data_IF_274270736667
#
_entry.id   IF_274270736667
#
_cell.length_a   1.000
_cell.length_b   1.000
_cell.length_c   1.000
_cell.angle_alpha   90.00
_cell.angle_beta   90.00
_cell.angle_gamma   90.00
#
_symmetry.space_group_name_H-M   'P 1'
#
loop_
_entity.id
_entity.type
_entity.pdbx_description
1 polymer ?
#
# COMPACT_ATOMS: atom_id res chain seq x y z
N UNK A 1 15.40 15.10 10.46
CA UNK A 1 15.64 13.98 10.32
C UNK A 1 16.94 13.75 11.04
N UNK A 2 17.98 13.55 11.89
CA UNK A 2 18.73 13.38 12.32
C UNK A 2 19.38 11.96 12.79
N UNK A 3 19.81 11.31 12.40
CA UNK A 3 20.58 9.65 13.02
C UNK A 3 21.29 9.51 13.99
N UNK A 4 21.14 8.87 14.94
CA UNK A 4 21.83 8.30 15.98
C UNK A 4 23.15 8.31 16.12
N UNK A 5 24.16 8.78 16.29
CA UNK A 5 25.60 8.59 16.47
C UNK A 5 26.01 7.03 16.32
N UNK A 6 26.85 6.47 15.42
CA UNK A 6 27.19 5.30 15.73
C UNK A 6 26.43 4.20 14.66
N UNK A 7 24.65 4.60 14.88
CA UNK A 7 23.41 3.50 14.85
C UNK A 7 24.34 3.06 13.83
N UNK A 8 24.77 3.28 12.56
CA UNK A 8 24.78 2.69 11.09
C UNK A 8 26.25 1.39 11.48
N UNK A 9 26.85 1.87 12.53
CA UNK A 9 28.26 0.83 12.63
C UNK A 9 27.66 -0.07 13.63
N UNK A 10 26.94 -0.01 14.61
CA UNK A 10 26.09 -1.29 15.49
C UNK A 10 24.77 -1.63 15.00
N UNK A 11 24.61 -1.24 14.07
CA UNK A 11 22.91 -1.96 13.30
C UNK A 11 23.20 -3.67 13.04
N UNK A 12 24.43 -4.17 12.51
CA UNK A 12 24.77 -5.41 12.21
C UNK A 12 25.16 -6.39 12.76
N UNK A 13 25.74 -5.48 14.30
CA UNK A 13 25.96 -6.19 15.64
C UNK A 13 24.97 -6.36 16.81
N UNK A 14 24.13 -5.14 17.05
CA UNK A 14 23.13 -5.14 17.50
C UNK A 14 21.72 -6.31 16.84
N UNK A 15 21.45 -6.06 15.64
CA UNK A 15 20.41 -7.33 14.68
C UNK A 15 21.06 -8.46 15.48
N UNK A 16 22.57 -9.08 15.13
CA UNK A 16 22.99 -10.43 15.80
C UNK A 16 22.77 -10.86 16.97
N UNK A 17 22.81 -9.55 17.69
CA UNK A 17 22.42 -10.13 19.05
C UNK A 17 21.24 -10.33 19.65
N UNK A 18 19.94 -9.39 19.05
CA UNK A 18 18.79 -9.93 19.10
C UNK A 18 18.53 -11.26 18.76
N UNK A 19 18.94 -11.62 17.45
CA UNK A 19 18.60 -12.81 16.60
C UNK A 19 18.96 -13.63 17.47
N UNK A 20 20.56 -14.16 17.89
CA UNK A 20 21.27 -14.70 18.85
C UNK A 20 20.42 -15.14 20.04
N UNK A 21 20.13 -13.86 20.98
CA UNK A 21 19.28 -13.88 21.88
C UNK A 21 17.65 -14.52 21.32
N UNK A 22 17.08 -14.43 20.87
CA UNK A 22 15.74 -15.07 20.19
C UNK A 22 15.75 -16.79 19.77
N UNK A 23 17.12 -16.79 19.39
CA UNK A 23 17.46 -18.32 19.17
C UNK A 23 18.15 -18.99 20.13
N UNK A 24 18.51 -18.35 21.22
CA UNK A 24 18.64 -19.11 22.57
C UNK A 24 17.10 -19.41 23.30
N UNK A 25 16.32 -18.20 23.47
CA UNK A 25 14.98 -17.98 24.12
C UNK A 25 13.99 -19.13 22.91
N UNK A 26 14.45 -20.13 22.08
CA UNK A 26 13.81 -20.90 21.06
C UNK A 26 12.80 -20.70 20.22
N UNK A 27 12.31 -19.06 20.58
CA UNK A 27 11.41 -18.27 20.11
C UNK A 27 11.45 -18.28 17.91
N UNK A 28 12.84 -18.36 17.89
CA UNK A 28 12.80 -18.71 16.45
C UNK A 28 13.35 -20.06 16.02
N UNK A 29 13.14 -20.86 15.09
CA UNK A 29 13.87 -22.30 14.39
C UNK A 29 14.79 -21.86 13.66
N UNK A 30 15.95 -22.06 13.52
CA UNK A 30 16.76 -22.61 12.46
C UNK A 30 16.08 -23.03 11.20
N UNK A 31 16.08 -22.71 9.78
CA UNK A 31 15.78 -22.79 8.67
C UNK A 31 15.92 -21.84 7.56
N UNK A 32 16.08 -22.28 6.36
CA UNK A 32 16.57 -21.30 5.16
C UNK A 32 15.15 -20.20 4.90
N UNK A 33 13.83 -20.38 5.58
CA UNK A 33 12.95 -19.22 5.70
C UNK A 33 13.26 -18.48 6.91
N UNK A 34 13.82 -18.97 7.75
CA UNK A 34 14.43 -17.80 8.61
C UNK A 34 15.13 -17.15 8.08
N UNK A 35 16.32 -17.44 7.66
CA UNK A 35 17.53 -17.10 7.15
C UNK A 35 17.59 -15.71 6.19
N UNK A 36 16.50 -16.06 5.19
CA UNK A 36 15.40 -15.63 4.31
C UNK A 36 15.07 -13.94 4.65
N UNK A 37 14.56 -14.62 6.08
CA UNK A 37 13.53 -13.40 6.34
C UNK A 37 14.62 -12.08 7.48
N UNK A 38 15.55 -12.77 7.87
CA UNK A 38 16.58 -12.26 8.74
C UNK A 38 17.63 -11.17 7.88
N UNK A 39 17.53 -12.03 6.25
CA UNK A 39 18.67 -11.17 5.48
C UNK A 39 17.36 -9.77 4.80
N UNK A 40 16.74 -10.11 5.07
CA UNK A 40 15.54 -8.89 4.30
C UNK A 40 15.41 -8.00 5.63
N UNK A 41 14.79 -8.63 7.20
CA UNK A 41 15.05 -7.43 7.83
C UNK A 41 16.30 -6.62 8.28
N UNK A 42 17.76 -7.22 7.70
CA UNK A 42 18.69 -6.12 7.71
C UNK A 42 18.89 -5.67 6.33
N UNK A 43 18.63 -5.95 5.31
CA UNK A 43 18.42 -4.99 4.42
C UNK A 43 17.07 -3.76 4.46
N UNK A 44 15.99 -4.05 5.33
CA UNK A 44 15.21 -3.45 5.75
C UNK A 44 15.73 -1.89 6.46
N UNK A 45 16.59 -2.55 7.52
CA UNK A 45 17.14 -1.58 8.38
C UNK A 45 18.41 -1.02 7.88
N UNK A 46 18.97 -1.38 7.12
CA UNK A 46 19.83 -0.09 6.14
C UNK A 46 19.14 0.21 5.46
N UNK A 47 18.34 0.16 4.40
CA UNK A 47 17.94 0.81 3.75
C UNK A 47 16.94 2.47 4.34
N UNK A 48 16.36 2.21 5.84
CA UNK A 48 15.74 2.70 6.76
C UNK A 48 16.82 3.95 7.29
N UNK A 49 18.09 3.89 7.09
CA UNK A 49 19.58 4.83 7.56
C UNK A 49 20.17 5.38 6.30
N UNK A 50 19.75 4.95 5.23
CA UNK A 50 20.31 5.66 3.98
C UNK A 50 19.20 7.14 3.49
N UNK A 51 19.71 7.64 4.64
CA UNK A 51 19.31 9.57 4.08
C UNK A 51 19.90 10.05 2.73
N UNK A 52 20.49 9.37 1.97
CA UNK A 52 20.73 10.42 0.49
C UNK A 52 19.96 9.10 -0.53
N UNK A 53 19.43 7.87 -0.40
CA UNK A 53 18.64 7.35 -0.89
C UNK A 53 17.22 7.85 -0.53
N UNK A 54 16.69 8.16 0.41
CA UNK A 54 15.68 8.52 0.97
C UNK A 54 15.30 10.53 0.30
N UNK A 55 16.52 10.78 -0.14
CA UNK A 55 16.33 12.07 -0.34
C UNK A 55 16.33 12.29 -1.91
N UNK A 56 16.55 11.62 -2.54
CA UNK A 56 16.74 11.42 -3.81
C UNK A 56 15.28 10.67 -4.35
N UNK A 57 14.61 9.56 -3.53
CA UNK A 57 13.25 9.55 -3.54
C UNK A 57 12.19 10.57 -3.27
N UNK A 58 12.44 11.43 -2.05
CA UNK A 58 11.79 12.44 -2.23
C UNK A 58 11.43 13.28 -2.90
N UNK A 59 12.78 13.63 -3.69
CA UNK A 59 12.64 14.24 -5.13
C UNK A 59 11.74 13.83 -6.13
N UNK A 60 12.12 12.28 -6.27
CA UNK A 60 11.39 12.00 -7.48
C UNK A 60 9.51 11.70 -7.49
N UNK A 61 9.18 11.22 -6.08
CA UNK A 61 8.00 11.09 -5.08
C UNK A 61 6.94 12.58 -5.89
N UNK A 62 8.52 13.62 -5.58
CA UNK A 62 7.43 14.59 -5.83
C UNK A 62 7.11 15.63 -6.92
N UNK A 63 7.91 15.04 -7.89
CA UNK A 63 7.96 15.16 -9.22
C UNK A 63 6.71 14.52 -9.43
N UNK A 64 6.51 12.77 -9.38
CA UNK A 64 5.12 11.99 -9.92
C UNK A 64 4.18 13.09 -9.09
N UNK A 65 4.09 13.10 -7.83
CA UNK A 65 2.85 13.79 -7.18
C UNK A 65 2.62 15.14 -7.43
N UNK A 66 3.90 16.06 -8.29
CA UNK A 66 3.36 17.09 -8.99
C UNK A 66 2.39 17.25 -10.20
N UNK A 67 2.69 15.84 -11.16
CA UNK A 67 2.13 15.73 -12.17
C UNK A 67 0.88 15.49 -12.37
N UNK A 68 0.16 15.14 -10.91
CA UNK A 68 -1.41 14.87 -10.63
C UNK A 68 -2.45 15.89 -10.58
N UNK A 69 -2.67 16.30 -11.87
CA UNK A 69 -3.62 17.09 -12.19
C UNK A 69 -5.14 17.32 -11.64
N UNK A 70 -5.69 15.57 -11.69
CA UNK A 70 -7.17 15.25 -11.82
C UNK A 70 -7.70 14.58 -10.58
N UNK A 71 -6.65 14.77 -9.56
CA UNK A 71 -7.07 14.19 -7.98
C UNK A 71 -8.37 14.90 -7.17
N UNK A 72 -9.04 14.16 -6.99
CA UNK A 72 -10.40 14.87 -5.52
C UNK A 72 -9.32 15.46 -4.56
N UNK A 73 -8.00 15.56 -4.14
CA UNK A 73 -7.30 16.32 -2.94
C UNK A 73 -6.30 16.49 -3.80
N UNK A 74 -5.23 17.68 -3.68
CA UNK A 74 -3.64 17.94 -3.54
C UNK A 74 -2.67 17.11 -3.17
N UNK A 75 -1.56 16.05 -3.56
CA UNK A 75 -0.59 15.51 -3.19
C UNK A 75 0.36 16.83 -2.94
N UNK A 76 0.84 15.82 -1.85
CA UNK A 76 2.27 17.44 -1.39
C UNK A 76 3.29 16.73 -0.49
N UNK A 77 4.57 16.60 -1.17
CA UNK A 77 5.60 16.04 -0.69
C UNK A 77 6.68 17.52 -0.21
N UNK A 78 7.36 17.13 0.69
CA UNK A 78 7.95 18.01 1.26
C UNK A 78 9.32 18.68 0.59
N UNK A 79 9.41 19.60 0.35
CA UNK A 79 10.99 20.10 -0.11
C UNK A 79 11.83 19.62 0.30
N UNK A 80 12.79 18.77 -0.64
CA UNK A 80 14.43 18.50 -0.04
C UNK A 80 15.08 19.93 0.23
N UNK A 81 15.97 19.87 0.96
CA UNK A 81 16.50 21.45 1.22
C UNK A 81 18.56 20.65 1.36
N UNK A 82 18.60 20.44 -0.28
CA UNK A 82 19.74 19.13 -0.31
C UNK A 82 21.18 20.05 0.45
N UNK A 83 21.33 21.55 0.68
CA UNK A 83 22.21 22.03 1.53
C UNK A 83 22.72 21.66 2.72
N UNK A 84 21.70 21.24 3.28
CA UNK A 84 21.21 20.35 4.66
C UNK A 84 21.54 19.25 4.86
N UNK A 85 21.27 18.42 3.74
CA UNK A 85 21.24 16.79 4.07
C UNK A 85 22.81 16.48 4.04
N UNK A 86 22.93 15.54 4.59
CA UNK A 86 24.24 14.43 5.14
C UNK A 86 23.60 13.04 4.72
N UNK A 87 24.85 12.63 4.80
CA UNK A 87 24.49 10.92 5.03
C UNK A 87 23.86 10.25 6.56
N UNK A 88 24.00 11.33 7.72
CA UNK A 88 23.21 11.11 8.39
C UNK A 88 22.18 11.95 9.33
N UNK A 89 22.21 12.94 8.32
CA UNK A 89 20.94 14.17 8.19
C UNK A 89 20.00 14.49 7.08
N UNK A 90 18.69 13.90 7.26
CA UNK A 90 18.03 15.12 5.97
C UNK A 90 17.23 15.62 6.25
N UNK A 91 16.80 16.68 5.60
CA UNK A 91 16.31 18.11 5.76
C UNK A 91 15.41 18.58 5.14
N UNK A 92 14.00 18.74 5.33
CA UNK A 92 12.99 18.30 4.50
C UNK A 92 12.19 20.00 4.62
N UNK A 93 11.33 20.50 4.33
CA UNK A 93 10.58 21.57 4.24
C UNK A 93 9.33 21.10 5.28
N UNK A 94 9.19 21.78 6.62
CA UNK A 94 8.67 21.77 7.48
C UNK A 94 7.29 22.08 7.01
N UNK A 95 6.17 20.80 7.24
CA UNK A 95 4.97 20.68 6.77
C UNK A 95 4.22 20.44 7.87
N UNK A 96 2.86 21.70 7.59
CA UNK A 96 1.95 21.68 8.85
C UNK A 96 0.49 20.77 8.77
N UNK A 97 -0.10 19.93 9.41
CA UNK A 97 -1.01 19.29 9.09
C UNK A 97 -1.21 18.07 10.03
N UNK A 98 -2.43 17.26 10.34
CA UNK A 98 -2.64 16.25 11.42
C UNK A 98 -2.75 15.15 10.70
N UNK A 99 -2.82 14.32 11.58
CA UNK A 99 -2.81 12.66 11.41
C UNK A 99 -4.48 12.20 11.06
N UNK A 100 -4.77 11.40 10.02
CA UNK A 100 -6.05 10.88 10.03
C UNK A 100 -6.31 10.62 11.55
N UNK A 101 -6.12 10.29 12.50
CA UNK A 101 -6.80 9.76 13.77
C UNK A 101 -7.09 11.33 14.48
N UNK A 102 -6.82 12.22 14.40
CA UNK A 102 -7.19 13.45 14.93
C UNK A 102 -8.88 14.17 15.39
N UNK A 103 -8.98 14.70 16.43
CA UNK A 103 -10.04 14.62 15.99
C UNK A 103 -10.82 15.85 15.18
N UNK A 104 -9.94 16.57 14.59
CA UNK A 104 -10.21 17.46 13.98
C UNK A 104 -10.82 17.04 12.34
N UNK A 105 -10.45 15.89 11.99
CA UNK A 105 -10.43 14.94 11.00
C UNK A 105 -11.87 14.24 11.05
N UNK A 106 -12.18 13.77 12.50
CA UNK A 106 -13.37 12.77 12.33
C UNK A 106 -14.49 14.19 12.30
N UNK A 107 -14.57 15.44 12.66
CA UNK A 107 -15.23 16.05 12.85
C UNK A 107 -15.82 16.80 11.50
N UNK A 108 -15.30 16.38 10.53
CA UNK A 108 -15.06 16.80 9.07
C UNK A 108 -16.38 16.54 8.37
N UNK A 109 -17.25 17.33 7.29
CA UNK A 109 -18.18 16.66 6.64
C UNK A 109 -17.86 14.97 5.87
N UNK A 110 -18.93 14.59 5.59
CA UNK A 110 -18.59 13.30 4.85
C UNK A 110 -18.08 13.31 3.77
N UNK A 111 -18.34 14.68 3.16
CA UNK A 111 -17.76 15.08 1.09
C UNK A 111 -16.29 15.04 1.46
N UNK A 112 -15.53 16.17 2.26
CA UNK A 112 -14.58 15.59 2.83
C UNK A 112 -13.45 14.82 3.27
N UNK A 113 -14.28 14.02 4.25
CA UNK A 113 -13.99 12.44 4.26
C UNK A 113 -13.84 11.47 3.10
N UNK A 114 -14.92 12.03 2.32
CA UNK A 114 -14.47 11.08 0.90
C UNK A 114 -13.57 11.33 0.35
N UNK A 115 -13.67 12.87 0.16
CA UNK A 115 -12.82 13.26 -0.59
C UNK A 115 -11.21 12.93 -0.61
N UNK A 116 -11.00 12.67 0.86
CA UNK A 116 -9.34 12.16 1.48
C UNK A 116 -9.21 10.76 1.38
N UNK A 117 -10.58 10.14 1.38
CA UNK A 117 -10.45 8.54 1.31
C UNK A 117 -10.13 8.15 -0.10
N UNK A 118 -10.56 8.88 -1.03
CA UNK A 118 -10.14 8.53 -2.91
C UNK A 118 -9.52 9.19 -3.19
N UNK A 119 -8.72 10.10 -2.48
CA UNK A 119 -6.95 10.09 -2.79
C UNK A 119 -5.79 9.58 -2.20
N UNK A 120 -6.72 8.62 -1.34
CA UNK A 120 -5.58 7.69 -0.67
C UNK A 120 -5.64 6.57 -1.53
N UNK A 121 -7.16 6.02 -1.57
CA UNK A 121 -7.04 5.12 -2.58
C UNK A 121 -6.43 5.46 -4.32
N UNK A 122 -6.57 6.48 -4.65
CA UNK A 122 -6.32 6.54 -6.24
C UNK A 122 -4.57 7.35 -5.87
N UNK A 123 -3.87 7.15 -4.94
CA UNK A 123 -2.68 7.51 -4.46
C UNK A 123 -2.02 6.19 -4.62
N UNK A 124 -2.12 5.11 -4.35
CA UNK A 124 -2.18 3.66 -4.23
C UNK A 124 -2.22 3.17 -5.89
N UNK A 125 -3.35 3.64 -6.79
CA UNK A 125 -3.60 3.38 -8.18
C UNK A 125 -2.21 3.93 -8.88
N UNK A 126 -1.99 5.68 -8.47
CA UNK A 126 -0.93 6.03 -9.53
C UNK A 126 0.36 5.37 -8.91
N UNK A 127 0.78 5.09 -7.64
CA UNK A 127 2.07 4.08 -7.34
C UNK A 127 2.11 3.06 -8.29
N UNK A 128 0.88 2.17 -8.22
CA UNK A 128 0.67 0.86 -8.66
C UNK A 128 0.95 1.13 -10.25
N UNK A 129 -0.21 1.93 -10.98
CA UNK A 129 -0.45 1.78 -13.04
C UNK A 129 0.52 2.60 -13.62
N UNK A 130 0.96 3.61 -12.92
CA UNK A 130 1.41 5.11 -13.47
C UNK A 130 2.87 4.86 -13.23
N UNK A 131 3.41 5.16 -11.76
CA UNK A 131 4.75 5.74 -11.56
C UNK A 131 5.50 4.23 -11.53
N UNK A 132 5.18 3.21 -11.26
CA UNK A 132 6.11 1.72 -11.21
C UNK A 132 7.06 1.77 -10.06
N UNK A 133 6.40 2.40 -8.75
CA UNK A 133 7.16 2.25 -7.68
C UNK A 133 5.96 2.39 -6.37
N UNK A 134 5.90 1.52 -5.15
CA UNK A 134 5.06 1.36 -4.21
C UNK A 134 5.79 1.74 -2.97
N UNK A 135 4.88 2.75 -2.13
CA UNK A 135 5.76 3.04 -0.80
C UNK A 135 4.86 1.66 -0.09
N UNK A 136 5.84 0.89 0.15
CA UNK A 136 5.58 -0.11 1.24
C UNK A 136 4.92 0.05 2.40
N UNK A 137 5.50 1.11 3.37
CA UNK A 137 5.23 0.90 4.87
C UNK A 137 3.77 1.96 4.80
N UNK A 138 2.92 1.50 5.41
CA UNK A 138 1.18 1.72 5.56
C UNK A 138 0.92 3.06 6.99
N UNK A 139 2.61 3.17 7.79
CA UNK A 139 2.08 3.87 8.61
C UNK A 139 1.55 5.41 8.69
N UNK A 140 0.43 5.17 9.29
CA UNK A 140 -0.38 6.71 9.19
C UNK A 140 0.77 8.16 9.81
N UNK A 141 1.88 7.80 10.20
CA UNK A 141 2.98 8.99 10.64
C UNK A 141 3.29 8.95 9.24
N UNK A 142 3.35 8.46 8.04
CA UNK A 142 3.94 8.89 7.05
C UNK A 142 3.08 9.98 6.13
N UNK A 143 1.95 9.70 6.43
CA UNK A 143 0.78 11.02 5.96
C UNK A 143 0.48 12.06 6.96
N UNK A 144 0.59 13.16 6.00
CA UNK A 144 -0.22 14.32 7.23
C UNK A 144 -1.54 14.81 6.29
N UNK A 145 -2.87 15.28 6.83
CA UNK A 145 -3.92 15.89 6.61
C UNK A 145 -3.78 17.84 6.41
N UNK A 146 -3.65 18.56 5.51
CA UNK A 146 -3.19 19.51 5.32
C UNK A 146 -4.67 19.93 5.05
N UNK A 147 -5.84 20.75 6.54
CA UNK A 147 -7.33 20.98 5.75
C UNK A 147 -7.22 22.14 5.01
N UNK A 148 -7.60 22.05 4.08
CA UNK A 148 -8.14 23.80 3.99
C UNK A 148 -9.11 24.45 4.93
N UNK A 149 -8.99 25.36 5.39
CA UNK A 149 -9.78 26.04 6.58
C UNK A 149 -10.69 27.30 5.57
N UNK A 150 -10.40 27.47 4.18
CA UNK A 150 -11.04 28.05 3.58
C UNK A 150 -12.85 28.17 3.74
N UNK A 151 -13.46 28.99 4.14
CA UNK A 151 -15.18 28.16 3.68
C UNK A 151 -15.40 28.83 2.67
N UNK A 152 -14.89 28.72 1.50
CA UNK A 152 -15.50 29.18 0.27
C UNK A 152 -15.56 27.43 -0.53
N UNK A 153 -16.21 27.87 -2.34
CA UNK A 153 -17.15 27.45 -3.12
C UNK A 153 -15.63 25.86 -3.01
N UNK A 154 -14.17 25.64 -3.17
CA UNK A 154 -13.80 24.91 -3.45
C UNK A 154 -12.38 24.84 -2.31
N UNK A 155 -12.95 24.01 -1.50
CA UNK A 155 -11.82 23.66 -0.13
C UNK A 155 -11.52 22.12 -1.11
N UNK A 156 -10.25 22.18 -0.68
CA UNK A 156 -9.38 21.57 -1.39
C UNK A 156 -8.31 20.94 -0.13
N UNK A 157 -8.30 19.97 0.24
CA UNK A 157 -7.80 19.46 1.38
C UNK A 157 -6.60 18.69 0.43
N UNK A 158 -5.25 18.95 1.75
CA UNK A 158 -3.94 18.02 1.00
C UNK A 158 -3.54 16.43 1.34
N UNK A 159 -3.18 16.01 0.78
CA UNK A 159 -2.97 14.59 1.29
C UNK A 159 -1.07 14.78 1.42
N UNK A 160 -0.17 15.11 2.57
CA UNK A 160 0.96 15.26 2.66
C UNK A 160 1.57 14.05 2.69
N UNK A 161 2.82 13.65 1.73
CA UNK A 161 3.57 12.49 1.69
C UNK A 161 5.10 12.61 2.51
N UNK A 162 5.01 12.18 3.80
CA UNK A 162 6.45 12.48 4.62
C UNK A 162 7.48 11.53 4.36
N UNK A 163 7.44 9.96 4.28
CA UNK A 163 8.27 9.20 4.46
C UNK A 163 8.34 8.24 2.96
N UNK A 164 9.95 7.91 2.62
CA UNK A 164 9.91 7.73 1.57
C UNK A 164 10.91 6.58 1.21
N UNK A 165 11.32 6.05 2.44
CA UNK A 165 12.74 5.74 3.02
C UNK A 165 12.39 3.95 2.50
N UNK A 166 11.11 3.96 2.69
CA UNK A 166 10.56 2.32 2.35
C UNK A 166 9.67 2.21 0.99
N UNK A 167 10.09 3.14 0.22
CA UNK A 167 10.00 2.91 -1.75
C UNK A 167 10.42 1.64 -2.14
N UNK A 168 9.62 0.97 -2.65
CA UNK A 168 9.98 -0.50 -3.42
C UNK A 168 9.75 -0.11 -4.93
N UNK A 169 11.15 0.37 -5.40
CA UNK A 169 10.84 -0.09 -7.07
C UNK A 169 10.18 -1.49 -7.47
N UNK A 170 8.97 -1.54 -8.63
CA UNK A 170 8.78 -2.88 -8.98
C UNK A 170 9.07 -2.97 -10.33
N UNK A 171 9.73 -4.62 -10.31
CA UNK A 171 10.07 -5.13 -12.31
C UNK A 171 8.74 -4.58 -12.79
N UNK A 172 8.72 -4.35 -14.11
CA UNK A 172 7.72 -4.91 -14.75
C UNK A 172 6.89 -5.84 -14.88
N UNK A 173 7.24 -6.82 -14.80
CA UNK A 173 7.26 -7.94 -14.29
C UNK A 173 5.90 -8.24 -13.41
N UNK A 174 6.65 -7.79 -12.01
CA UNK A 174 5.78 -8.01 -11.15
C UNK A 174 4.50 -6.90 -11.18
N UNK A 175 5.00 -5.69 -11.66
CA UNK A 175 4.10 -4.69 -11.36
C UNK A 175 2.60 -5.29 -12.78
N UNK A 176 2.90 -5.85 -13.59
CA UNK A 176 2.41 -7.03 -14.81
C UNK A 176 1.21 -7.74 -13.76
N UNK A 177 1.74 -8.54 -13.28
CA UNK A 177 0.91 -9.69 -13.05
C UNK A 177 0.21 -8.89 -11.57
N UNK A 178 0.97 -8.11 -10.87
CA UNK A 178 0.21 -7.48 -9.95
C UNK A 178 -1.20 -6.41 -10.00
N UNK A 179 -0.92 -5.97 -11.24
CA UNK A 179 -2.17 -5.05 -12.37
C UNK A 179 -3.23 -6.54 -12.53
N UNK A 180 -2.65 -7.38 -12.98
CA UNK A 180 -3.37 -8.30 -13.91
C UNK A 180 -4.41 -9.20 -12.51
N UNK A 181 -3.83 -9.27 -11.58
CA UNK A 181 -4.95 -9.84 -10.34
C UNK A 181 -5.56 -8.82 -9.73
N UNK A 182 -5.69 -7.68 -10.07
CA UNK A 182 -6.55 -6.58 -9.52
C UNK A 182 -7.61 -6.52 -11.00
N UNK A 183 -7.05 -6.60 -12.01
CA UNK A 183 -8.65 -6.39 -13.16
C UNK A 183 -9.54 -7.98 -13.20
N UNK A 184 -8.31 -8.88 -12.98
CA UNK A 184 -9.25 -10.09 -13.42
C UNK A 184 -9.75 -10.31 -12.07
N UNK A 185 -9.48 -9.86 -10.79
CA UNK A 185 -10.18 -10.05 -9.93
C UNK A 185 -11.68 -9.38 -9.84
N UNK A 186 -11.59 -8.30 -10.46
CA UNK A 186 -12.81 -7.19 -10.97
C UNK A 186 -13.42 -7.64 -11.89
N UNK A 187 -13.21 -8.83 -12.86
CA UNK A 187 -13.68 -9.61 -14.17
C UNK A 187 -14.29 -10.64 -13.72
N UNK A 188 -14.01 -11.38 -12.62
CA UNK A 188 -14.12 -12.72 -12.06
C UNK A 188 -13.56 -13.81 -12.65
N UNK A 189 -12.08 -13.44 -13.07
CA UNK A 189 -11.48 -14.46 -14.06
C UNK A 189 -10.78 -15.10 -13.05
N UNK A 190 -10.91 -16.44 -12.44
CA UNK A 190 -9.75 -17.08 -11.55
C UNK A 190 -8.82 -17.34 -12.50
N UNK A 191 -9.05 -17.83 -13.27
CA UNK A 191 -8.24 -18.32 -13.96
C UNK A 191 -6.58 -17.33 -14.27
N UNK A 192 -7.19 -16.52 -14.69
CA UNK A 192 -5.97 -15.47 -14.92
C UNK A 192 -5.30 -15.03 -13.90
N UNK A 193 -6.52 -14.90 -12.52
CA UNK A 193 -5.86 -14.57 -11.25
C UNK A 193 -5.13 -15.74 -10.80
N UNK A 194 -5.07 -16.86 -10.81
CA UNK A 194 -4.18 -17.83 -10.50
C UNK A 194 -3.07 -18.17 -11.28
N UNK A 195 -3.32 -17.62 -12.48
CA UNK A 195 -1.57 -17.75 -13.39
C UNK A 195 -0.80 -16.47 -12.72
N UNK A 196 -1.48 -14.87 -12.88
CA UNK A 196 -0.88 -14.29 -12.16
C UNK A 196 -0.30 -14.16 -10.58
N UNK A 197 -0.88 -14.95 -9.99
CA UNK A 197 -0.46 -15.20 -8.96
C UNK A 197 0.79 -15.98 -8.61
N UNK A 198 0.78 -17.31 -9.73
CA UNK A 198 1.82 -18.29 -9.58
C UNK A 198 3.14 -16.54 -10.40
N UNK A 199 2.95 -16.02 -11.19
CA UNK A 199 3.80 -15.07 -12.12
C UNK A 199 4.06 -14.16 -10.67
N UNK A 200 3.41 -13.67 -9.64
CA UNK A 200 3.98 -13.08 -8.60
C UNK A 200 5.05 -13.93 -7.40
N UNK A 201 5.55 -15.38 -7.77
CA UNK A 201 5.59 -16.42 -7.08
C UNK A 201 4.64 -16.42 -5.53
N UNK A 202 3.20 -16.12 -5.71
CA UNK A 202 3.00 -16.16 -4.30
C UNK A 202 1.86 -17.71 -4.51
N UNK A 203 1.83 -18.13 -5.51
CA UNK A 203 1.79 -19.78 -5.40
C UNK A 203 2.70 -20.20 -6.25
N UNK A 204 3.50 -21.84 -6.30
CA UNK A 204 4.33 -22.53 -6.81
C UNK A 204 3.48 -22.64 -7.87
N UNK A 205 4.14 -22.97 -9.37
CA UNK A 205 3.59 -23.58 -10.05
C UNK A 205 2.45 -24.99 -10.32
N UNK A 206 3.19 -25.83 -9.01
CA UNK A 206 2.36 -27.09 -8.77
C UNK A 206 1.61 -26.91 -7.96
N UNK A 207 1.15 -26.17 -7.36
CA UNK A 207 0.14 -25.30 -6.54
C UNK A 207 -1.19 -25.81 -6.92
N UNK A 208 -1.58 -27.06 -5.83
CA UNK A 208 -3.12 -27.58 -6.33
C UNK A 208 -4.31 -26.65 -6.56
N UNK A 209 -5.56 -27.47 -7.66
CA UNK A 209 -6.35 -26.71 -8.14
C UNK A 209 -7.01 -25.95 -6.49
N UNK A 210 -7.03 -26.71 -5.66
CA UNK A 210 -7.63 -26.10 -4.25
C UNK A 210 -6.79 -24.99 -3.78
N UNK A 211 -5.68 -24.89 -4.11
CA UNK A 211 -5.12 -24.08 -3.25
C UNK A 211 -4.96 -22.53 -4.49
N UNK A 212 -4.66 -22.60 -5.72
CA UNK A 212 -5.18 -21.63 -6.79
C UNK A 212 -6.55 -21.27 -6.90
N UNK A 213 -7.70 -21.81 -6.38
CA UNK A 213 -8.95 -21.27 -6.13
C UNK A 213 -8.84 -20.54 -5.04
N UNK A 214 -8.73 -21.42 -3.48
CA UNK A 214 -8.70 -20.50 -2.41
C UNK A 214 -7.72 -18.84 -2.54
N UNK A 215 -7.06 -18.86 -2.74
CA UNK A 215 -6.45 -17.80 -2.83
C UNK A 215 -6.56 -16.62 -3.92
N UNK A 216 -7.48 -17.54 -4.87
CA UNK A 216 -8.41 -16.49 -6.35
C UNK A 216 -9.29 -15.81 -5.59
N UNK A 217 -9.89 -16.65 -4.73
CA UNK A 217 -11.07 -15.73 -3.88
C UNK A 217 -10.50 -15.45 -2.90
N UNK A 218 -9.89 -15.76 -1.95
CA UNK A 218 -9.29 -14.36 -1.23
C UNK A 218 -8.72 -13.30 -2.13
N UNK A 219 -8.10 -12.98 -3.32
CA UNK A 219 -7.98 -11.73 -3.89
C UNK A 219 -9.09 -11.32 -4.12
N UNK A 220 -10.12 -11.99 -4.77
CA UNK A 220 -11.61 -11.49 -5.31
C UNK A 220 -12.51 -10.83 -4.39
N UNK A 221 -12.10 -11.79 -3.09
CA UNK A 221 -12.98 -10.63 -1.95
C UNK A 221 -12.78 -9.10 -1.38
N UNK A 222 -10.96 -9.03 -1.63
CA UNK A 222 -10.26 -8.12 -1.36
C UNK A 222 -10.54 -6.54 -2.74
N UNK A 223 -10.88 -7.15 -3.56
CA UNK A 223 -11.76 -6.43 -4.75
C UNK A 223 -13.46 -5.89 -4.72
N UNK A 224 -13.50 -6.53 -4.02
CA UNK A 224 -14.96 -6.37 -3.65
C UNK A 224 -15.28 -4.73 -3.65
N UNK A 225 -15.03 -3.82 -2.69
CA UNK A 225 -15.16 -2.25 -2.86
C UNK A 225 -14.62 -1.87 -3.87
N UNK A 226 -14.54 -2.45 -5.09
CA UNK A 226 -13.72 -1.99 -6.25
C UNK A 226 -15.10 -2.51 -7.24
N UNK A 227 -15.14 -3.51 -6.97
CA UNK A 227 -16.27 -3.67 -8.30
C UNK A 227 -17.60 -2.83 -8.62
N UNK A 228 -18.21 -2.99 -9.72
CA UNK A 228 -19.49 -2.36 -10.21
C UNK A 228 -20.50 -2.45 -9.17
N UNK A 229 -20.96 -1.04 -8.50
CA UNK A 229 -22.46 -0.60 -7.74
C UNK A 229 -23.51 -1.77 -8.05
N UNK A 230 -23.72 -1.96 -9.17
CA UNK A 230 -24.87 -3.01 -9.09
C UNK A 230 -24.30 -4.34 -8.32
N UNK A 231 -22.82 -4.62 -8.30
CA UNK A 231 -22.20 -5.99 -7.86
C UNK A 231 -22.08 -6.21 -6.44
N UNK A 232 -22.16 -4.87 -5.57
CA UNK A 232 -21.70 -4.56 -4.33
C UNK A 232 -22.88 -5.31 -3.35
N UNK A 233 -22.03 -5.75 -2.10
CA UNK A 233 -23.19 -6.32 -1.35
C UNK A 233 -24.24 -5.58 -0.49
N UNK A 234 -25.14 -5.43 -0.62
CA UNK A 234 -26.00 -4.29 -0.67
C UNK A 234 -26.15 -3.82 1.63
N UNK A 235 -25.72 -5.34 1.97
CA UNK A 235 -25.43 -4.91 3.52
C UNK A 235 -24.49 -3.91 3.97
N UNK A 236 -23.70 -3.26 3.47
CA UNK A 236 -22.15 -2.72 3.01
C UNK A 236 -22.62 -1.31 2.40
N UNK A 237 -23.64 -0.93 2.02
CA UNK A 237 -23.96 -0.27 0.86
C UNK A 237 -24.67 1.17 2.13
N UNK A 238 -24.71 2.30 2.13
CA UNK A 238 -25.36 3.68 2.50
C UNK A 238 -26.69 3.31 1.39
N UNK A 239 -27.87 4.42 2.14
CA UNK A 239 -29.07 4.66 1.27
C UNK A 239 -29.04 5.10 0.21
N UNK A 240 -27.70 5.48 -0.03
CA UNK A 240 -27.18 6.09 -1.56
C UNK A 240 -26.39 5.22 -2.38
N UNK A 241 -26.74 3.92 -1.90
CA UNK A 241 -25.61 3.13 -3.01
C UNK A 241 -24.57 3.10 -2.95
N UNK A 242 -23.69 4.12 -1.86
CA UNK A 242 -22.50 3.49 -1.92
C UNK A 242 -21.77 2.97 -0.49
N UNK A 243 -20.46 2.18 -0.86
CA UNK A 243 -20.18 1.39 -0.32
C UNK A 243 -19.52 2.10 1.44
N UNK A 244 -19.69 1.23 2.29
CA UNK A 244 -19.45 1.98 3.78
C UNK A 244 -17.98 1.20 4.28
N UNK A 245 -16.79 1.73 3.47
CA UNK A 245 -15.64 0.91 3.94
C UNK A 245 -15.54 0.56 5.66
N UNK A 246 -15.68 1.73 6.43
CA UNK A 246 -15.37 1.32 7.84
C UNK A 246 -16.04 0.55 7.84
N UNK A 247 -17.58 0.13 7.95
CA UNK A 247 -18.84 -0.44 8.46
C UNK A 247 -18.62 -2.09 7.92
N UNK A 248 -18.01 -1.89 6.39
CA UNK A 248 -17.69 -3.49 5.68
C UNK A 248 -16.73 -4.48 6.64
N UNK A 249 -15.76 -3.74 7.56
CA UNK A 249 -14.49 -4.45 8.16
C UNK A 249 -14.40 -5.69 7.16
N UNK A 250 -14.10 -5.12 5.68
CA UNK A 250 -13.49 -5.94 4.78
C UNK A 250 -12.43 -6.48 4.77
N UNK A 251 -11.28 -6.02 6.09
CA UNK A 251 -10.00 -6.43 5.98
C UNK A 251 -9.91 -7.38 7.52
N UNK A 252 -11.20 -7.51 8.46
CA UNK A 252 -11.45 -8.39 9.29
C UNK A 252 -12.03 -9.52 8.53
N UNK A 253 -12.50 -9.24 7.72
CA UNK A 253 -13.55 -10.61 6.83
C UNK A 253 -13.02 -11.26 5.98
N UNK A 254 -11.71 -10.46 5.39
CA UNK A 254 -10.38 -11.22 4.41
C UNK A 254 -9.67 -11.78 5.53
N UNK A 255 -9.33 -10.90 6.95
CA UNK A 255 -8.29 -12.14 7.62
C UNK A 255 -9.16 -13.22 8.50
N UNK A 256 -10.45 -13.33 8.74
CA UNK A 256 -11.02 -14.60 8.98
C UNK A 256 -10.79 -15.69 8.02
N UNK A 257 -11.04 -15.28 6.91
CA UNK A 257 -10.87 -16.14 6.09
C UNK A 257 -9.80 -16.92 5.60
N UNK A 258 -8.46 -15.99 5.37
CA UNK A 258 -7.01 -16.58 5.63
C UNK A 258 -6.77 -17.34 6.65
N UNK A 259 -6.91 -17.04 7.93
CA UNK A 259 -6.74 -18.02 8.75
C UNK A 259 -7.75 -19.14 8.56
N UNK A 260 -9.35 -19.26 8.27
CA UNK A 260 -9.55 -20.38 8.06
C UNK A 260 -8.91 -21.09 6.89
N UNK A 261 -8.00 -20.72 6.39
CA UNK A 261 -7.41 -21.64 4.87
C UNK A 261 -6.11 -21.86 5.39
N UNK A 262 -5.19 -20.66 6.31
CA UNK A 262 -4.15 -21.20 6.89
C UNK A 262 -3.98 -22.73 7.71
N UNK A 263 -5.25 -23.10 8.19
CA UNK A 263 -5.50 -25.00 8.69
C UNK A 263 -5.40 -26.19 7.76
N UNK A 264 -5.43 -25.41 6.31
CA UNK A 264 -5.52 -26.17 5.24
C UNK A 264 -3.64 -26.75 4.83
N UNK A 265 -3.78 -28.40 4.56
CA UNK A 265 -2.88 -29.03 4.04
C UNK A 265 -1.86 -28.34 2.48
N UNK A 266 -2.75 -27.35 2.14
CA UNK A 266 -2.67 -26.32 0.64
C UNK A 266 -2.18 -25.24 0.99
N UNK A 267 -2.32 -24.81 2.43
CA UNK A 267 -1.70 -23.34 2.30
C UNK A 267 -0.46 -22.81 2.21
N UNK A 268 0.30 -22.06 1.30
CA UNK A 268 1.61 -21.55 0.53
C UNK A 268 1.88 -19.99 1.37
N UNK A 269 2.92 -20.21 2.29
CA UNK A 269 2.75 -19.11 2.87
C UNK A 269 3.17 -18.22 2.27
N UNK A 270 3.21 -16.48 1.95
CA UNK A 270 2.93 -15.46 1.80
C UNK A 270 4.28 -15.42 0.96
N UNK A 271 5.02 -14.91 -0.50
CA UNK A 271 6.08 -14.39 -1.11
C UNK A 271 6.23 -13.48 0.28
N UNK A 272 7.59 -12.68 0.12
CA UNK A 272 8.31 -11.20 0.50
C UNK A 272 6.89 -9.88 0.19
N UNK A 273 7.12 -10.29 -1.26
CA UNK A 273 6.88 -8.86 -2.29
C UNK A 273 5.00 -9.01 -2.05
N UNK A 274 4.18 -10.61 -2.35
CA UNK A 274 3.02 -10.29 -1.23
C UNK A 274 2.64 -9.44 -0.37
N UNK A 275 3.84 -10.21 0.77
CA UNK A 275 3.57 -9.39 2.27
C UNK A 275 3.42 -8.01 2.47
N UNK A 276 4.38 -7.48 1.67
CA UNK A 276 4.23 -6.24 1.57
C UNK A 276 3.08 -5.51 0.61
N UNK A 277 2.63 -5.62 -0.21
CA UNK A 277 1.23 -5.55 -1.47
C UNK A 277 0.41 -5.85 -0.24
N UNK A 278 0.33 -6.70 0.71
CA UNK A 278 -0.80 -6.96 1.18
C UNK A 278 -0.79 -6.07 2.45
N UNK A 279 0.27 -5.94 3.02
CA UNK A 279 0.87 -4.84 4.29
C UNK A 279 0.33 -3.09 3.75
N UNK A 280 0.50 -3.37 2.55
CA UNK A 280 0.33 -1.16 1.87
C UNK A 280 -1.37 -1.71 1.95
N UNK A 281 -1.51 -2.24 1.26
CA UNK A 281 -3.43 -2.69 0.94
C UNK A 281 -3.87 -2.56 2.33
N UNK A 282 -3.54 -3.11 3.22
CA UNK A 282 -4.49 -2.83 4.55
C UNK A 282 -4.10 -1.77 5.28
N UNK A 283 -2.73 -1.17 4.97
CA UNK A 283 -2.71 0.71 5.59
C UNK A 283 -3.97 1.61 4.81
N UNK A 284 -4.27 1.10 3.50
CA UNK A 284 -4.71 1.75 2.23
C UNK A 284 -6.21 1.92 2.95
N UNK A 285 -6.69 0.65 3.09
CA UNK A 285 -8.41 0.17 3.59
C UNK A 285 -8.45 0.66 5.11
N UNK A 286 -7.41 0.70 6.09
CA UNK A 286 -7.56 0.93 7.53
C UNK A 286 -7.19 2.63 7.10
N UNK A 287 -6.54 3.44 6.62
CA UNK A 287 -6.77 4.64 6.19
C UNK A 287 -8.33 5.12 6.20
N UNK A 288 -8.40 4.60 4.81
CA UNK A 288 -10.05 4.72 4.56
C UNK A 288 -11.37 4.31 5.50
N UNK A 289 -10.78 3.24 6.19
CA UNK A 289 -11.98 3.07 7.54
C UNK A 289 -12.23 3.90 8.40
N UNK A 290 -10.94 4.51 8.81
CA UNK A 290 -10.70 5.67 9.83
C UNK A 290 -11.35 6.55 9.36
N UNK A 291 -11.08 7.35 8.11
CA UNK A 291 -11.85 8.33 7.90
C UNK A 291 -13.62 8.30 7.96
N UNK A 292 -14.13 6.96 8.01
CA UNK A 292 -15.37 6.41 8.00
C UNK A 292 -15.80 6.90 6.86
N UNK A 293 -15.74 6.69 5.38
CA UNK A 293 -15.51 7.42 4.24
C UNK A 293 -16.37 5.90 3.34
N UNK A 294 -17.59 6.60 3.00
CA UNK A 294 -18.65 6.24 2.15
C UNK A 294 -18.54 6.26 0.35
N UNK A 295 -17.92 5.47 -0.45
CA UNK A 295 -18.13 6.02 -1.63
C UNK A 295 -18.29 4.90 -2.59
N UNK A 296 -18.17 4.71 -4.09
CA UNK A 296 -18.10 3.51 -4.84
C UNK A 296 -16.43 3.84 -5.82
N UNK A 297 -15.83 2.74 -5.22
CA UNK A 297 -14.29 3.23 -6.39
C UNK A 297 -14.22 2.63 -7.43
N UNK A 298 -15.46 2.04 -8.05
CA UNK A 298 -14.80 1.44 -9.16
C UNK A 298 -15.07 2.54 -10.53
N UNK A 299 -15.15 3.42 -10.61
CA UNK A 299 -15.06 4.20 -11.70
C UNK A 299 -13.49 4.85 -12.41
N UNK A 300 -12.94 5.10 -11.11
CA UNK A 300 -11.97 5.34 -10.60
C UNK A 300 -10.94 4.24 -10.98
N UNK A 301 -10.83 3.19 -10.60
CA UNK A 301 -10.08 2.02 -10.83
C UNK A 301 -9.88 1.79 -12.10
N UNK A 302 -11.52 1.53 -12.78
CA UNK A 302 -11.73 0.94 -14.00
C UNK A 302 -10.88 2.10 -15.02
N UNK A 303 -10.96 3.45 -14.49
CA UNK A 303 -10.23 4.70 -15.12
C UNK A 303 -8.35 4.38 -15.40
N UNK A 304 -8.29 3.91 -14.31
CA UNK A 304 -6.42 3.34 -14.68
C UNK A 304 -5.94 1.94 -15.33
N UNK A 305 -6.88 1.20 -14.97
CA UNK A 305 -6.81 -0.39 -15.58
C UNK A 305 -7.77 -0.12 -17.22
N UNK A 306 -8.27 0.64 -17.55
CA UNK A 306 -8.71 0.88 -19.23
C UNK A 306 -6.83 1.63 -19.88
N UNK A 307 -6.55 2.36 -19.26
CA UNK A 307 -5.59 3.08 -19.80
C UNK A 307 -3.77 2.30 -19.42
N UNK A 308 -3.91 1.26 -18.48
CA UNK A 308 -2.58 0.52 -18.17
C UNK A 308 -3.00 -0.88 -19.95
N UNK A 309 -4.37 -1.35 -19.84
CA UNK A 309 -4.32 -1.93 -21.26
C UNK A 309 -4.19 -1.41 -22.48
N UNK A 310 -4.44 -0.25 -22.35
CA UNK A 310 -4.39 0.74 -23.85
C UNK A 310 -2.40 1.00 -24.03
N UNK A 311 -2.25 0.93 -22.90
CA UNK A 311 -0.76 0.93 -22.80
C UNK A 311 0.01 -0.22 -23.08
N UNK A 312 -0.28 -1.84 -22.65
CA UNK A 312 0.11 -3.01 -22.63
C UNK A 312 -0.02 -3.22 -24.33
N UNK A 313 -1.75 -2.92 -24.82
CA UNK A 313 -1.46 -3.22 -26.16
C UNK A 313 -0.89 -2.51 -27.44
N UNK A 314 -0.44 -1.13 -27.28
CA UNK A 314 -0.01 -0.38 -27.97
C UNK A 314 1.97 -0.81 -27.60
N UNK A 315 2.42 -1.40 -26.77
CA UNK A 315 3.67 -1.71 -26.37
C UNK A 315 4.11 -3.24 -27.26
N UNK A 316 2.63 -3.84 -27.38
CA UNK A 316 3.28 -5.03 -28.36
C UNK A 316 3.14 -5.12 -29.54
N UNK A 317 2.96 -4.08 -29.75
CA UNK A 317 2.41 -3.75 -32.16
C UNK A 317 3.87 -2.77 -32.19
#
# INVERSE_FOLDING_TARGET
KVQYPGLAEVIDSDFDAVVRMLMMARWLQAGRDLDDWLESMRNHLHNEIDYRREAELTVRMAALAGGVGNSAVGYRVPRLHSRYCTDVVLALEFMEGVPVTAPAVAALSLERRNALAVGMLELFFYELYDWGCLQTDPNFGNYLLCLDDRRGKRVRDELVLLDFGSILDCSDEFLYHLRTIIDAGLRGDAALLGDSLVGLGCLRENATREARQLFADFCMHLVEPLRPPAELPREYLNADGQYCWGSSRLMHRAGKRAAASATSRHFTPPSREFALIARKLTGVFTFIAVLGAEFNAYDMVAGHIRRWRERETRGRG
#
